data_IF_941460009849
#
_entry.id   IF_941460009849
#
_cell.length_a   1.000
_cell.length_b   1.000
_cell.length_c   1.000
_cell.angle_alpha   90.00
_cell.angle_beta   90.00
_cell.angle_gamma   90.00
#
_symmetry.space_group_name_H-M   'P 1'
#
loop_
_entity.id
_entity.type
_entity.pdbx_description
1 polymer ?
#
# COMPACT_ATOMS: atom_id res chain seq x y z
N UNK A 1 -38.30 -10.90 5.57
CA UNK A 1 -37.55 -11.71 6.17
C UNK A 1 -36.97 -12.22 4.99
N UNK A 2 -36.22 -11.33 4.96
CA UNK A 2 -34.47 -11.40 5.24
C UNK A 2 -33.60 -12.51 3.68
N UNK A 3 -33.14 -12.33 2.93
CA UNK A 3 -32.57 -12.69 1.78
C UNK A 3 -31.65 -12.13 0.60
N UNK A 4 -30.77 -11.37 1.71
CA UNK A 4 -30.15 -10.25 0.98
C UNK A 4 -28.86 -10.45 1.06
N UNK A 5 -28.29 -11.47 2.13
CA UNK A 5 -27.14 -11.36 2.55
C UNK A 5 -26.34 -12.48 1.66
N UNK A 6 -25.24 -11.93 1.23
CA UNK A 6 -23.94 -12.36 0.74
C UNK A 6 -23.74 -13.09 -0.88
N UNK A 7 -23.87 -12.29 -1.80
CA UNK A 7 -22.98 -12.15 -3.06
C UNK A 7 -21.46 -12.19 -2.91
N UNK A 8 -21.11 -11.45 -1.86
CA UNK A 8 -19.69 -10.84 -1.48
C UNK A 8 -19.23 -11.92 -1.41
N UNK A 9 -18.93 -13.45 -0.97
CA UNK A 9 -17.79 -14.46 -0.13
C UNK A 9 -18.37 -15.60 -1.48
N UNK A 10 -19.15 -15.17 -2.42
CA UNK A 10 -19.20 -16.01 -3.69
C UNK A 10 -20.23 -17.05 -3.52
N UNK A 11 -20.30 -17.89 -4.55
CA UNK A 11 -21.43 -18.71 -4.42
C UNK A 11 -20.44 -20.50 -3.63
N UNK A 12 -21.43 -21.11 -3.17
CA UNK A 12 -20.91 -22.22 -2.69
C UNK A 12 -20.11 -23.21 -3.16
N UNK A 13 -20.03 -23.23 -4.27
CA UNK A 13 -19.43 -24.04 -5.32
C UNK A 13 -17.54 -22.88 -5.33
N UNK A 14 -18.06 -21.93 -5.47
CA UNK A 14 -16.30 -21.16 -5.29
C UNK A 14 -15.97 -21.21 -4.00
N UNK A 15 -16.65 -21.32 -2.98
CA UNK A 15 -16.40 -21.10 -1.75
C UNK A 15 -15.15 -22.55 -1.18
N UNK A 16 -16.07 -23.53 -1.68
CA UNK A 16 -15.33 -24.70 -1.91
C UNK A 16 -14.48 -24.97 -2.75
N UNK A 17 -14.54 -24.35 -4.06
CA UNK A 17 -13.01 -24.39 -4.31
C UNK A 17 -12.04 -23.60 -4.26
N UNK A 18 -11.91 -22.56 -3.52
CA UNK A 18 -11.44 -21.82 -2.79
C UNK A 18 -10.34 -22.76 -1.26
N UNK A 19 -11.39 -23.42 -0.49
CA UNK A 19 -10.96 -24.10 0.72
C UNK A 19 -10.34 -25.41 0.31
N UNK A 20 -10.74 -26.00 -0.77
CA UNK A 20 -9.65 -27.11 -1.72
C UNK A 20 -8.17 -26.56 -2.65
N UNK A 21 -8.42 -25.61 -3.08
CA UNK A 21 -7.37 -24.61 -2.92
C UNK A 21 -6.06 -24.50 -1.85
N UNK A 22 -6.55 -24.19 -0.69
CA UNK A 22 -5.89 -23.69 0.60
C UNK A 22 -5.44 -25.08 0.81
N UNK A 23 -6.28 -26.10 0.96
CA UNK A 23 -6.04 -27.13 1.63
C UNK A 23 -4.96 -27.79 0.91
N UNK A 24 -5.00 -27.77 -0.24
CA UNK A 24 -4.21 -28.51 -1.25
C UNK A 24 -2.34 -27.62 -0.93
N UNK A 25 -2.78 -26.19 -0.94
CA UNK A 25 -1.56 -25.80 -0.98
C UNK A 25 -0.41 -25.78 -0.37
N UNK A 26 0.82 -26.34 -1.07
CA UNK A 26 1.89 -26.59 -0.20
C UNK A 26 2.98 -25.43 -0.04
N UNK A 27 2.79 -24.50 0.81
CA UNK A 27 3.59 -23.40 1.09
C UNK A 27 4.87 -24.02 1.05
N UNK A 28 5.67 -24.99 1.57
CA UNK A 28 7.10 -25.41 1.21
C UNK A 28 7.70 -25.54 -0.38
N UNK A 29 6.43 -26.10 -0.87
CA UNK A 29 6.77 -26.04 -2.72
C UNK A 29 6.58 -24.68 -3.07
N UNK A 30 5.76 -23.82 -3.14
CA UNK A 30 5.44 -22.78 -3.47
C UNK A 30 6.62 -21.86 -3.15
N UNK A 31 6.93 -22.07 -2.23
CA UNK A 31 8.54 -21.19 -1.77
C UNK A 31 10.21 -21.73 -2.98
N UNK A 32 10.05 -22.88 -3.09
CA UNK A 32 10.53 -23.58 -3.63
C UNK A 32 10.66 -23.08 -5.31
N UNK A 33 9.74 -22.81 -5.70
CA UNK A 33 9.06 -23.17 -7.30
C UNK A 33 9.12 -21.13 -7.51
N UNK A 34 8.70 -20.57 -6.63
CA UNK A 34 8.77 -19.03 -6.71
C UNK A 34 10.11 -18.51 -6.78
N UNK A 35 11.01 -19.10 -5.65
CA UNK A 35 12.39 -18.74 -5.33
C UNK A 35 12.27 -17.73 -4.58
N UNK A 36 11.30 -17.58 -3.94
CA UNK A 36 11.16 -16.37 -2.93
C UNK A 36 12.01 -16.83 -1.48
N UNK A 37 12.71 -17.74 -1.47
CA UNK A 37 13.78 -17.85 -0.43
C UNK A 37 15.23 -17.21 -0.90
N UNK A 38 15.53 -16.86 -1.89
CA UNK A 38 16.72 -16.37 -2.72
C UNK A 38 16.96 -14.72 -1.82
N UNK A 39 15.62 -14.79 -0.64
CA UNK A 39 16.64 -13.68 0.05
C UNK A 39 17.95 -13.97 0.65
N UNK A 40 18.77 -14.32 -0.17
CA UNK A 40 20.67 -14.61 0.70
C UNK A 40 20.94 -12.93 0.46
N UNK A 41 19.74 -12.04 1.28
CA UNK A 41 20.63 -11.31 2.05
C UNK A 41 21.56 -11.45 3.38
N UNK A 42 22.66 -11.73 3.09
CA UNK A 42 23.63 -12.04 4.15
C UNK A 42 22.99 -10.88 5.52
N UNK A 43 22.59 -11.36 6.64
CA UNK A 43 22.32 -10.36 7.47
C UNK A 43 23.60 -10.23 8.13
N UNK A 44 23.94 -8.98 7.79
CA UNK A 44 24.97 -8.53 8.19
C UNK A 44 25.05 -8.91 9.77
N UNK A 45 26.09 -9.71 10.72
CA UNK A 45 25.41 -9.17 11.88
C UNK A 45 26.74 -8.41 12.66
N UNK A 46 26.44 -7.18 11.80
CA UNK A 46 27.05 -5.90 12.62
C UNK A 46 26.25 -5.84 13.87
N UNK A 47 26.53 -5.34 15.32
CA UNK A 47 25.98 -5.34 16.74
C UNK A 47 25.07 -3.94 15.73
N UNK A 48 23.76 -4.40 16.10
CA UNK A 48 22.92 -3.06 15.96
C UNK A 48 23.10 -1.95 16.67
N UNK A 49 23.15 -1.07 15.70
CA UNK A 49 24.25 0.21 16.23
C UNK A 49 22.35 1.00 16.57
N UNK A 50 21.96 1.12 17.86
CA UNK A 50 20.70 1.70 18.28
C UNK A 50 20.13 2.86 17.70
N UNK A 51 21.68 3.50 18.00
CA UNK A 51 21.21 5.10 17.62
C UNK A 51 21.04 5.53 15.89
N UNK A 52 21.26 4.11 14.96
CA UNK A 52 20.86 4.62 13.58
C UNK A 52 19.51 3.02 13.09
N UNK A 53 18.74 3.19 14.16
CA UNK A 53 17.58 2.66 14.25
C UNK A 53 16.16 3.09 14.19
N UNK A 54 15.40 3.26 13.54
CA UNK A 54 14.09 4.05 13.59
C UNK A 54 13.24 3.49 13.55
N UNK A 55 12.44 3.91 14.53
CA UNK A 55 10.72 3.66 14.83
C UNK A 55 10.03 4.36 15.06
N UNK A 56 8.71 4.88 13.82
CA UNK A 56 7.75 5.84 14.01
C UNK A 56 6.84 5.94 14.46
N UNK A 57 6.30 3.94 14.56
CA UNK A 57 5.89 3.71 16.11
C UNK A 57 6.16 2.70 17.54
N UNK A 58 6.93 4.57 17.78
CA UNK A 58 7.54 3.77 19.29
C UNK A 58 6.57 4.34 20.40
N UNK A 59 6.00 3.52 21.12
CA UNK A 59 5.27 3.36 22.07
C UNK A 59 3.66 3.51 21.74
N UNK A 60 3.61 2.82 20.35
CA UNK A 60 2.19 2.63 19.98
C UNK A 60 2.14 1.18 20.69
N UNK A 61 1.24 0.67 21.39
CA UNK A 61 0.97 -0.29 21.82
C UNK A 61 0.87 -1.48 20.57
N UNK A 62 -0.26 -1.47 19.44
CA UNK A 62 -0.47 -2.56 18.31
C UNK A 62 0.82 -2.53 16.86
N UNK A 63 2.08 -1.78 17.66
CA UNK A 63 3.18 -1.93 16.74
C UNK A 63 4.04 -2.52 17.20
N UNK A 64 4.85 -3.27 16.12
CA UNK A 64 6.79 -3.42 17.02
C UNK A 64 7.70 -2.88 17.71
N UNK A 65 8.00 -2.73 18.12
CA UNK A 65 8.66 -2.22 19.11
C UNK A 65 10.51 -2.83 18.88
N UNK A 66 11.46 -1.81 19.12
CA UNK A 66 12.59 -2.03 18.67
C UNK A 66 13.03 -2.49 20.09
N UNK A 67 12.65 -2.37 21.15
CA UNK A 67 12.99 -3.04 22.42
C UNK A 67 12.50 -4.27 22.52
N UNK A 68 12.25 -4.83 21.73
CA UNK A 68 11.27 -6.22 21.48
C UNK A 68 11.89 -7.22 20.68
N UNK A 69 11.63 -8.56 20.72
CA UNK A 69 12.00 -9.34 19.44
C UNK A 69 11.00 -9.62 18.91
N UNK A 70 10.91 -9.97 17.58
CA UNK A 70 9.75 -10.41 16.75
C UNK A 70 8.86 -11.92 17.44
N UNK A 71 9.34 -12.91 18.08
CA UNK A 71 8.52 -13.21 18.73
C UNK A 71 8.18 -12.93 19.76
N UNK A 72 8.59 -12.20 20.60
CA UNK A 72 7.75 -11.33 21.77
C UNK A 72 6.84 -10.51 21.59
N UNK A 73 7.08 -10.06 20.40
CA UNK A 73 5.78 -9.05 19.39
C UNK A 73 4.74 -10.30 19.15
N UNK A 74 4.64 -11.27 18.99
CA UNK A 74 3.86 -12.06 18.43
C UNK A 74 2.75 -12.70 19.10
N UNK A 75 3.48 -12.85 20.74
CA UNK A 75 3.17 -13.07 21.30
C UNK A 75 2.32 -12.15 21.98
N UNK A 76 2.61 -11.39 21.86
CA UNK A 76 1.70 -10.14 22.78
C UNK A 76 0.72 -10.24 21.52
N UNK A 77 0.95 -9.85 20.64
CA UNK A 77 -0.34 -9.43 19.55
C UNK A 77 -0.31 -10.78 18.12
N UNK A 78 -0.79 -11.74 18.45
CA UNK A 78 -0.80 -13.04 17.26
C UNK A 78 -2.09 -12.58 16.62
N UNK A 79 -1.37 -12.46 14.90
CA UNK A 79 -2.28 -11.96 14.22
C UNK A 79 -3.85 -12.85 14.19
N UNK A 80 -3.64 -14.25 14.84
CA UNK A 80 -4.76 -14.95 14.29
C UNK A 80 -5.90 -14.65 15.62
N UNK A 81 -5.77 -13.94 16.65
CA UNK A 81 -6.31 -14.33 17.97
C UNK A 81 -6.83 -13.00 18.65
N UNK A 82 -6.03 -11.92 17.94
CA UNK A 82 -6.07 -11.00 18.32
C UNK A 82 -7.25 -10.52 17.72
N UNK A 83 -8.37 -9.78 18.62
CA UNK A 83 -9.76 -9.24 17.66
C UNK A 83 -9.15 -7.43 17.22
N UNK A 84 -10.08 -7.17 16.09
CA UNK A 84 -10.14 -5.65 15.30
C UNK A 84 -10.52 -5.17 16.67
N UNK A 85 -10.30 -3.88 16.78
CA UNK A 85 -11.00 -2.78 17.70
C UNK A 85 -10.39 -1.49 17.21
N UNK A 86 -11.26 -0.38 17.59
CA UNK A 86 -11.06 1.18 17.36
C UNK A 86 -9.35 1.27 17.74
N UNK A 87 -9.22 1.01 18.93
CA UNK A 87 -7.58 0.88 19.99
C UNK A 87 -6.71 -0.29 19.01
N UNK A 88 -7.25 -0.83 18.25
CA UNK A 88 -6.32 -2.02 17.69
C UNK A 88 -6.88 -2.23 16.07
N UNK A 89 -6.68 -1.10 15.31
CA UNK A 89 -7.23 -1.57 14.07
C UNK A 89 -6.16 -1.77 13.11
N UNK A 90 -5.05 -1.96 13.16
CA UNK A 90 -4.11 -2.73 12.61
C UNK A 90 -2.72 -3.10 13.43
N UNK A 91 -2.30 -4.03 12.78
CA UNK A 91 -1.01 -4.34 13.51
C UNK A 91 0.13 -3.92 12.33
N UNK A 92 1.60 -2.94 13.48
CA UNK A 92 2.46 -2.36 12.32
C UNK A 92 3.49 -3.09 12.66
N UNK A 93 4.39 -3.29 11.64
CA UNK A 93 6.03 -3.68 11.86
C UNK A 93 6.73 -2.54 10.99
N UNK A 94 7.37 -1.96 11.24
CA UNK A 94 8.49 -0.72 10.85
C UNK A 94 9.53 -1.77 10.13
N UNK A 95 10.41 -1.45 9.02
CA UNK A 95 11.54 -1.41 8.50
C UNK A 95 12.47 -0.78 9.55
N UNK A 96 13.46 -0.84 10.27
CA UNK A 96 14.11 0.31 11.01
C UNK A 96 15.52 0.61 10.52
N UNK A 97 15.55 0.30 9.10
CA UNK A 97 16.65 0.62 8.60
C UNK A 97 16.16 1.77 7.31
N UNK A 98 14.97 2.49 7.78
CA UNK A 98 13.87 3.38 7.04
C UNK A 98 14.25 4.83 7.46
N UNK A 99 14.57 5.75 7.32
CA UNK A 99 14.96 7.10 8.25
C UNK A 99 13.60 7.30 7.87
N UNK A 100 12.57 7.91 8.89
CA UNK A 100 11.23 8.36 8.36
C UNK A 100 11.40 9.74 9.06
N UNK A 101 10.57 10.30 8.30
CA UNK A 101 10.23 12.30 8.98
C UNK A 101 9.11 11.88 10.32
N UNK A 102 9.55 12.68 11.15
CA UNK A 102 8.98 12.99 12.59
C UNK A 102 7.45 13.05 12.43
N UNK A 103 6.72 12.41 13.31
CA UNK A 103 5.29 12.66 12.78
C UNK A 103 4.81 14.34 12.19
N UNK A 104 4.94 14.91 12.92
CA UNK A 104 4.63 16.21 12.95
C UNK A 104 4.97 16.51 11.70
N UNK A 105 6.16 16.68 11.22
CA UNK A 105 6.74 17.24 9.97
C UNK A 105 6.23 16.12 8.67
N UNK A 106 5.33 14.96 9.52
CA UNK A 106 5.04 14.22 8.20
C UNK A 106 4.18 14.81 6.90
N UNK A 107 3.82 14.86 5.90
CA UNK A 107 2.47 15.64 5.44
C UNK A 107 1.27 14.61 5.17
N UNK A 108 1.80 13.47 5.28
CA UNK A 108 0.77 12.30 5.35
C UNK A 108 -0.29 12.24 6.27
N UNK A 109 0.29 12.54 7.89
CA UNK A 109 -0.87 13.37 8.61
C UNK A 109 -1.82 14.48 8.48
N UNK A 110 -2.19 15.08 7.06
CA UNK A 110 -3.10 15.81 6.78
C UNK A 110 -4.80 14.47 6.28
N UNK A 111 -4.12 13.44 5.94
CA UNK A 111 -4.86 12.64 5.45
C UNK A 111 -5.90 11.51 6.53
N UNK A 112 -6.68 12.21 6.91
CA UNK A 112 -7.78 11.63 8.08
C UNK A 112 -8.19 10.10 7.84
N UNK A 113 -8.10 9.17 9.15
CA UNK A 113 -7.76 8.03 9.06
C UNK A 113 -6.80 6.96 8.13
N UNK A 114 -5.84 7.67 8.25
CA UNK A 114 -4.83 7.11 7.83
C UNK A 114 -2.89 7.67 8.01
N UNK A 115 -3.10 8.16 9.01
CA UNK A 115 -2.06 9.12 9.94
C UNK A 115 -1.01 8.05 10.09
N UNK A 116 -1.18 6.47 10.82
CA UNK A 116 -0.22 5.79 11.21
C UNK A 116 0.54 5.22 10.24
N UNK A 117 -0.65 4.62 8.73
CA UNK A 117 -0.14 4.42 7.67
C UNK A 117 0.75 4.63 7.02
N UNK A 118 1.86 3.84 6.62
CA UNK A 118 2.72 4.56 5.67
C UNK A 118 3.37 5.93 5.75
N UNK A 119 4.52 5.42 7.28
CA UNK A 119 4.93 7.30 7.36
C UNK A 119 6.27 7.50 6.56
N UNK A 120 6.08 9.09 6.25
CA UNK A 120 6.66 9.59 5.11
C UNK A 120 8.44 9.18 5.42
N UNK A 121 8.95 8.57 4.42
CA UNK A 121 10.60 8.40 4.67
C UNK A 121 11.27 10.03 4.49
N UNK A 122 12.56 10.06 4.29
CA UNK A 122 13.25 11.48 4.93
C UNK A 122 13.45 11.73 3.37
N UNK A 123 13.34 13.11 3.26
CA UNK A 123 13.66 13.22 1.29
C UNK A 123 12.69 13.15 0.74
N UNK A 124 11.35 12.73 0.61
CA UNK A 124 9.92 12.47 -0.28
C UNK A 124 9.51 13.65 0.18
N UNK A 125 9.36 14.22 -1.52
CA UNK A 125 8.67 15.02 -1.73
C UNK A 125 6.86 14.87 -1.93
N UNK A 126 6.63 15.12 -1.51
CA UNK A 126 5.13 14.30 -1.33
C UNK A 126 4.21 15.50 -2.27
N UNK A 127 4.56 16.72 -1.89
CA UNK A 127 3.35 17.97 -2.14
C UNK A 127 3.72 17.55 -3.89
N UNK A 128 5.01 17.62 -4.34
CA UNK A 128 5.59 17.93 -5.58
C UNK A 128 4.72 16.68 -6.59
N UNK A 129 4.41 15.62 -5.53
CA UNK A 129 4.10 14.37 -6.41
C UNK A 129 2.49 14.88 -6.80
N UNK A 130 1.91 15.55 -5.55
CA UNK A 130 0.36 15.41 -5.35
C UNK A 130 0.17 16.43 -6.62
N UNK A 131 1.06 17.91 -6.76
CA UNK A 131 0.94 18.61 -7.47
C UNK A 131 0.92 18.23 -9.28
N UNK A 132 1.71 17.49 -9.15
CA UNK A 132 2.78 17.60 -10.48
C UNK A 132 1.32 16.27 -11.04
N UNK A 133 1.18 15.27 -10.42
CA UNK A 133 -0.03 13.99 -10.45
C UNK A 133 -1.27 14.45 -11.38
N UNK A 134 -1.64 15.69 -10.16
CA UNK A 134 -3.02 16.25 -10.33
C UNK A 134 -2.99 16.84 -11.93
N UNK A 135 -2.07 17.66 -12.04
CA UNK A 135 -1.58 18.21 -13.35
C UNK A 135 -1.93 17.52 -14.12
N UNK A 136 -0.82 16.27 -14.21
CA UNK A 136 -0.81 15.05 -15.10
C UNK A 136 -2.46 14.68 -15.47
N UNK A 137 -3.21 14.30 -14.21
CA UNK A 137 -4.37 13.84 -14.07
C UNK A 137 -5.59 15.22 -15.21
N UNK A 138 -5.06 16.32 -14.75
CA UNK A 138 -6.09 17.54 -15.45
C UNK A 138 -5.98 17.22 -16.87
N UNK A 139 -4.91 17.09 -17.70
CA UNK A 139 -4.37 16.92 -18.65
C UNK A 139 -5.18 16.12 -19.26
N UNK A 140 -5.34 14.87 -19.00
CA UNK A 140 -5.86 13.14 -19.36
C UNK A 140 -7.38 13.27 -19.63
N UNK A 141 -7.86 14.51 -18.25
CA UNK A 141 -9.24 14.60 -18.25
C UNK A 141 -9.98 15.73 -19.36
N UNK A 142 -8.75 16.53 -19.29
CA UNK A 142 -9.31 17.67 -20.93
C UNK A 142 -8.90 16.70 -22.01
N UNK A 143 -8.18 15.75 -22.25
CA UNK A 143 -7.72 15.30 -23.78
C UNK A 143 -8.61 14.20 -24.06
N UNK A 144 -9.91 13.59 -22.51
CA UNK A 144 -10.87 12.76 -22.43
C UNK A 144 -11.90 13.63 -23.15
N UNK A 145 -12.33 14.84 -22.41
CA UNK A 145 -13.47 15.51 -23.06
C UNK A 145 -13.39 16.08 -24.65
N UNK A 146 -12.03 16.50 -25.07
CA UNK A 146 -11.60 17.04 -26.28
C UNK A 146 -11.98 15.69 -27.52
N UNK A 147 -11.36 14.78 -27.35
CA UNK A 147 -11.75 13.03 -27.63
C UNK A 147 -13.42 12.73 -28.05
N UNK A 148 -13.88 12.94 -27.25
CA UNK A 148 -15.10 12.91 -26.77
C UNK A 148 -16.50 13.39 -27.70
N UNK A 149 -15.55 14.92 -27.97
CA UNK A 149 -16.32 15.97 -29.15
C UNK A 149 -15.86 16.18 -30.49
N UNK A 150 -14.92 14.83 -30.94
CA UNK A 150 -14.49 14.57 -32.01
C UNK A 150 -15.52 13.60 -32.13
N UNK A 151 -15.65 14.07 -34.10
CA UNK A 151 -16.53 13.35 -35.37
C UNK A 151 -16.01 11.24 -35.16
N UNK A 152 -14.40 10.99 -34.41
CA UNK A 152 -14.01 9.98 -34.61
C UNK A 152 -14.77 8.57 -34.29
N UNK A 153 -14.79 7.39 -34.51
CA UNK A 153 -15.66 6.26 -33.99
C UNK A 153 -15.17 5.84 -32.99
N UNK A 154 -16.18 5.27 -32.13
CA UNK A 154 -16.05 5.03 -30.79
C UNK A 154 -14.44 3.89 -30.48
N UNK A 155 -14.05 2.90 -31.49
CA UNK A 155 -13.26 2.66 -31.35
C UNK A 155 -11.98 3.09 -31.42
N UNK A 156 -11.94 4.33 -32.03
CA UNK A 156 -10.52 4.99 -32.45
C UNK A 156 -10.12 5.91 -31.40
N UNK A 157 -11.63 6.59 -30.28
CA UNK A 157 -11.56 7.24 -29.26
C UNK A 157 -11.31 6.64 -28.15
N UNK A 158 -11.49 4.96 -28.05
CA UNK A 158 -11.07 4.42 -27.04
C UNK A 158 -9.38 4.06 -27.08
N UNK A 159 -9.61 3.33 -27.81
CA UNK A 159 -8.17 3.37 -28.36
C UNK A 159 -7.04 4.84 -28.00
N UNK A 160 -7.20 5.98 -28.51
CA UNK A 160 -6.56 7.12 -28.12
C UNK A 160 -6.99 7.54 -26.46
N UNK A 161 -7.60 7.06 -26.02
CA UNK A 161 -7.95 7.37 -24.52
C UNK A 161 -6.89 5.98 -24.07
N UNK A 162 -7.04 4.85 -24.03
CA UNK A 162 -6.58 3.86 -23.54
C UNK A 162 -4.71 4.24 -23.52
N UNK A 163 -4.24 4.96 -24.54
CA UNK A 163 -3.03 4.88 -25.04
C UNK A 163 -2.67 6.16 -23.78
N UNK A 164 -3.46 7.22 -24.22
CA UNK A 164 -3.62 8.13 -23.11
C UNK A 164 -3.24 8.34 -21.42
N UNK A 165 -4.21 7.14 -21.41
CA UNK A 165 -3.99 6.31 -19.70
C UNK A 165 -2.70 5.89 -19.51
N UNK A 166 -2.46 5.26 -20.30
CA UNK A 166 -0.77 4.32 -19.90
C UNK A 166 0.03 5.65 -19.72
N UNK A 167 -0.10 6.20 -20.90
CA UNK A 167 1.05 7.55 -20.24
C UNK A 167 1.04 8.35 -19.27
N UNK A 168 -0.12 8.69 -18.75
CA UNK A 168 -0.69 9.35 -17.77
C UNK A 168 -0.02 8.60 -16.39
N UNK A 169 -0.03 7.46 -16.35
CA UNK A 169 0.47 6.43 -15.74
C UNK A 169 1.80 6.66 -15.18
N UNK A 170 2.26 5.69 -16.83
CA UNK A 170 3.99 6.30 -16.44
C UNK A 170 4.37 7.25 -16.33
N UNK A 171 4.00 8.58 -16.66
CA UNK A 171 4.24 10.02 -15.74
C UNK A 171 4.01 10.07 -14.87
N UNK A 172 3.34 9.90 -13.64
CA UNK A 172 2.88 10.10 -12.54
C UNK A 172 3.77 9.15 -11.57
N UNK A 173 3.91 7.47 -12.17
CA UNK A 173 4.97 6.64 -11.49
C UNK A 173 6.28 7.15 -11.80
N UNK A 174 6.59 7.47 -12.59
CA UNK A 174 8.24 8.29 -12.92
C UNK A 174 8.29 9.60 -12.12
N UNK A 175 7.11 10.47 -12.03
CA UNK A 175 7.07 11.30 -11.06
C UNK A 175 7.52 10.86 -9.41
N UNK A 176 6.76 10.03 -8.98
CA UNK A 176 6.41 9.13 -8.07
C UNK A 176 7.76 8.69 -7.27
N UNK A 177 8.94 8.10 -8.29
CA UNK A 177 9.82 7.77 -8.26
C UNK A 177 11.11 8.43 -8.17
N UNK A 178 10.65 9.86 -8.89
CA UNK A 178 11.54 11.10 -8.57
C UNK A 178 11.70 11.78 -7.26
N UNK A 179 10.50 11.73 -6.69
CA UNK A 179 9.99 12.55 -5.55
C UNK A 179 10.11 11.30 -4.47
N UNK A 180 10.96 10.37 -4.82
CA UNK A 180 11.23 8.84 -3.93
C UNK A 180 10.17 8.57 -2.96
N UNK A 181 8.98 8.36 -3.86
CA UNK A 181 7.53 7.89 -3.03
C UNK A 181 7.18 6.51 -3.56
N UNK A 182 7.20 5.40 -2.87
CA UNK A 182 7.29 4.06 -3.24
C UNK A 182 5.57 3.66 -3.12
N UNK A 183 5.18 3.76 -2.35
CA UNK A 183 3.80 3.47 -2.15
C UNK A 183 2.65 4.86 -1.57
N UNK A 184 1.31 4.56 -1.72
CA UNK A 184 0.57 5.55 -1.35
C UNK A 184 -0.60 5.36 -1.15
N UNK A 185 -1.78 5.62 -0.81
CA UNK A 185 -3.35 6.11 -0.77
C UNK A 185 -3.95 6.81 -1.68
N UNK A 186 -4.58 6.83 -2.91
CA UNK A 186 -5.15 7.86 -3.22
C UNK A 186 -6.78 8.06 -2.66
N UNK A 187 -6.87 9.36 -2.20
CA UNK A 187 -8.20 9.50 -1.68
C UNK A 187 -8.63 10.72 -2.21
N UNK A 188 -9.82 10.53 -2.54
CA UNK A 188 -10.87 11.09 -3.65
C UNK A 188 -11.26 12.16 -2.47
N UNK A 189 -11.01 13.70 -2.74
CA UNK A 189 -11.61 14.38 -1.85
C UNK A 189 -13.06 14.60 -1.73
N UNK A 190 -13.73 14.16 -0.56
CA UNK A 190 -14.84 14.40 -0.35
C UNK A 190 -15.07 15.96 -0.67
N UNK A 191 -16.13 16.11 -1.73
CA UNK A 191 -16.87 17.09 -2.31
C UNK A 191 -17.79 17.49 -0.63
N UNK A 192 -16.91 18.78 -0.33
CA UNK A 192 -18.01 19.25 1.10
C UNK A 192 -19.07 19.95 0.29
#
# INVERSE_FOLDING_TARGET
MDSDESDFYGDEEVVAGLEARVTSFDVAQWWKETNAVQITRRVKNEPLDSTKLHNPYAGVPYAWQLTETVNDFLARIPPETTEHSDLLPWIFICNPYINRKVKFEAQNQRSRGNEDEAPEEEGTRLDTLIEGGMERLNILLSFQQGINNTKKSMTAKSREIDQEKREAIQDILGLAYACKIKAGKASIPWSR
#
